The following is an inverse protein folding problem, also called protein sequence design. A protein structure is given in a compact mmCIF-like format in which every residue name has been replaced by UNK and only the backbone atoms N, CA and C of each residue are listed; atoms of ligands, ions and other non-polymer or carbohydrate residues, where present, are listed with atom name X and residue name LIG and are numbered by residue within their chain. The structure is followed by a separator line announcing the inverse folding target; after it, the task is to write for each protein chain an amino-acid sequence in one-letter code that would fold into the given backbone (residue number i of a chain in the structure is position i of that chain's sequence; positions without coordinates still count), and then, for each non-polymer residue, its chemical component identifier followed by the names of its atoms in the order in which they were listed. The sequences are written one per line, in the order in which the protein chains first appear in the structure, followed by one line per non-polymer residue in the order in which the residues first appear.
data_IF_416279713713
#
_entry.id   IF_416279713713
#
_cell.length_a   1.000
_cell.length_b   1.000
_cell.length_c   1.000
_cell.angle_alpha   90.00
_cell.angle_beta   90.00
_cell.angle_gamma   90.00
#
_symmetry.space_group_name_H-M   'P 1'
#
loop_
_entity.id
_entity.type
_entity.pdbx_description
1 polymer ?
#
# COMPACT_ATOMS: atom_id res chain seq x y z
N UNK A 1 -4.56 32.12 -8.45
CA UNK A 1 -5.26 30.43 -8.24
C UNK A 1 -6.42 30.93 -7.90
N UNK A 2 -6.99 30.52 -9.19
CA UNK A 2 -8.80 31.13 -9.23
C UNK A 2 -9.55 29.93 -8.58
N UNK A 3 -10.29 29.76 -8.21
CA UNK A 3 -11.41 29.11 -7.43
C UNK A 3 -12.08 27.93 -8.77
N UNK A 4 -11.47 27.42 -9.21
CA UNK A 4 -12.03 26.48 -10.58
C UNK A 4 -13.51 26.17 -10.46
N UNK A 5 -14.55 26.20 -9.72
CA UNK A 5 -15.49 25.86 -9.56
C UNK A 5 -16.23 26.76 -8.20
N UNK A 6 -17.01 27.89 -8.81
CA UNK A 6 -18.25 28.34 -8.04
C UNK A 6 -18.57 27.87 -6.97
N UNK A 7 -18.83 26.62 -7.06
CA UNK A 7 -20.00 25.87 -6.55
C UNK A 7 -18.63 24.80 -5.14
N UNK A 8 -17.73 25.02 -4.85
CA UNK A 8 -16.72 24.74 -3.96
C UNK A 8 -16.11 25.84 -3.25
N UNK A 9 -16.54 25.77 -1.92
CA UNK A 9 -15.68 27.13 -1.30
C UNK A 9 -14.16 27.20 -0.94
N UNK A 10 -14.01 28.14 -2.01
CA UNK A 10 -12.72 28.73 -1.29
C UNK A 10 -12.40 29.28 -0.14
N UNK A 11 -12.17 28.21 0.65
CA UNK A 11 -11.89 29.05 2.15
C UNK A 11 -10.68 29.46 2.35
N UNK A 12 -10.27 30.52 2.18
CA UNK A 12 -9.24 31.39 3.42
C UNK A 12 -9.20 31.40 4.80
N UNK A 13 -10.38 30.33 5.23
CA UNK A 13 -10.75 30.35 6.93
C UNK A 13 -10.55 28.91 7.19
N UNK A 14 -9.99 28.47 7.97
CA UNK A 14 -9.81 27.48 8.74
C UNK A 14 -10.67 26.34 9.01
N UNK A 15 -11.53 26.82 9.27
CA UNK A 15 -13.24 26.18 9.09
C UNK A 15 -13.58 25.35 7.91
N UNK A 16 -13.26 26.70 6.48
CA UNK A 16 -13.79 25.63 5.50
C UNK A 16 -12.98 24.55 4.52
N UNK A 17 -11.54 24.59 5.05
CA UNK A 17 -10.88 23.55 4.91
C UNK A 17 -11.42 22.46 5.96
N UNK A 18 -11.09 22.34 6.82
CA UNK A 18 -11.82 21.27 7.78
C UNK A 18 -13.16 20.90 7.34
N UNK A 19 -14.13 21.16 6.88
CA UNK A 19 -15.50 20.72 5.68
C UNK A 19 -15.04 20.28 4.68
N UNK A 20 -14.38 20.86 4.29
CA UNK A 20 -13.72 20.24 2.75
C UNK A 20 -13.39 19.15 2.95
N UNK A 21 -12.17 18.88 3.92
CA UNK A 21 -11.47 17.22 4.10
C UNK A 21 -12.46 16.28 4.47
N UNK A 22 -13.45 16.78 5.31
CA UNK A 22 -14.46 16.00 6.02
C UNK A 22 -15.59 15.94 4.70
N UNK A 23 -16.00 16.19 3.62
CA UNK A 23 -16.76 16.36 2.43
C UNK A 23 -16.10 15.27 1.58
N UNK A 24 -14.84 15.49 1.48
CA UNK A 24 -13.93 14.77 0.27
C UNK A 24 -13.69 13.34 1.35
N UNK A 25 -13.14 13.17 2.38
CA UNK A 25 -13.11 12.05 3.22
C UNK A 25 -14.20 11.38 2.40
N UNK A 26 -15.94 11.97 3.32
CA UNK A 26 -17.05 11.09 2.82
C UNK A 26 -16.83 10.41 1.19
N UNK A 27 -16.81 11.04 0.59
CA UNK A 27 -16.63 10.53 -0.92
C UNK A 27 -16.00 9.59 -1.12
N UNK A 28 -14.43 10.27 -0.47
CA UNK A 28 -13.42 8.79 -0.76
C UNK A 28 -13.50 7.90 -0.44
N UNK A 29 -14.65 7.57 1.17
CA UNK A 29 -15.24 6.56 1.65
C UNK A 29 -16.13 5.62 0.94
N UNK A 30 -17.10 6.55 0.28
CA UNK A 30 -18.07 5.89 -0.63
C UNK A 30 -17.38 5.46 -1.98
N UNK A 31 -16.46 6.04 -2.30
CA UNK A 31 -15.76 5.52 -3.94
C UNK A 31 -15.29 4.00 -3.35
N UNK A 32 -14.26 3.97 -2.33
CA UNK A 32 -13.68 2.55 -1.33
C UNK A 32 -14.07 1.76 -1.37
N UNK A 33 -15.83 1.94 -0.81
CA UNK A 33 -16.41 0.75 -0.68
C UNK A 33 -17.06 0.31 -2.26
N UNK A 34 -17.44 1.16 -2.71
CA UNK A 34 -17.46 0.83 -4.16
C UNK A 34 -16.00 0.17 -5.10
N UNK A 35 -15.17 0.15 -4.57
CA UNK A 35 -14.34 -0.34 -5.41
C UNK A 35 -14.21 -1.86 -4.71
N UNK A 36 -14.31 -1.98 -3.29
CA UNK A 36 -13.98 -3.08 -2.39
C UNK A 36 -14.98 -4.06 -2.82
N UNK A 37 -16.56 -3.69 -3.53
CA UNK A 37 -17.59 -5.01 -3.67
C UNK A 37 -17.16 -4.86 -5.28
N UNK A 38 -16.98 -4.05 -5.82
CA UNK A 38 -16.15 -4.88 -6.98
C UNK A 38 -14.72 -5.60 -7.49
N UNK A 39 -14.16 -5.31 -6.29
CA UNK A 39 -13.01 -6.35 -6.30
C UNK A 39 -13.22 -7.44 -5.45
N UNK A 40 -14.62 -7.75 -4.89
CA UNK A 40 -14.95 -9.28 -4.39
C UNK A 40 -15.93 -9.93 -5.72
N UNK A 41 -16.92 -8.77 -6.65
CA UNK A 41 -17.19 -9.57 -7.43
C UNK A 41 -16.63 -10.21 -8.52
N UNK A 42 -15.28 -9.40 -8.88
CA UNK A 42 -13.85 -9.41 -9.89
C UNK A 42 -13.26 -10.97 -9.17
N UNK A 43 -13.82 -11.27 -7.49
CA UNK A 43 -12.95 -12.52 -7.08
C UNK A 43 -14.37 -13.60 -7.35
N UNK A 44 -15.19 -13.59 -7.78
CA UNK A 44 -16.22 -14.61 -7.80
C UNK A 44 -16.81 -14.75 -9.56
N UNK A 45 -16.05 -13.85 -10.82
CA UNK A 45 -16.24 -14.37 -11.59
C UNK A 45 -15.47 -15.35 -11.95
N UNK A 46 -14.90 -16.69 -11.40
CA UNK A 46 -14.78 -17.95 -11.64
C UNK A 46 -13.24 -17.88 -12.14
N UNK A 47 -12.68 -16.43 -12.31
CA UNK A 47 -11.06 -16.86 -12.97
C UNK A 47 -10.45 -17.44 -11.90
N UNK A 48 -9.25 -18.09 -11.96
CA UNK A 48 -7.69 -18.24 -11.09
C UNK A 48 -7.83 -17.40 -9.95
N UNK A 49 -8.43 -17.14 -8.47
CA UNK A 49 -7.90 -16.47 -7.84
C UNK A 49 -6.52 -15.63 -7.45
N UNK A 50 -5.89 -16.31 -7.17
CA UNK A 50 -4.03 -16.12 -8.11
C UNK A 50 -3.71 -15.26 -9.02
N UNK A 51 -4.78 -14.85 -10.28
CA UNK A 51 -4.62 -14.52 -10.97
C UNK A 51 -5.19 -12.52 -11.10
N UNK A 52 -6.36 -13.40 -10.19
CA UNK A 52 -7.20 -11.91 -10.18
C UNK A 52 -7.05 -11.45 -8.83
N UNK A 53 -6.87 -12.21 -7.61
CA UNK A 53 -5.83 -11.15 -6.56
C UNK A 53 -4.57 -10.56 -6.55
N UNK A 54 -3.67 -11.56 -7.32
CA UNK A 54 -1.98 -10.99 -7.34
C UNK A 54 -1.85 -10.14 -8.77
N UNK A 55 -2.47 -9.68 -9.62
CA UNK A 55 -2.50 -9.36 -10.76
C UNK A 55 -3.29 -8.16 -11.05
N UNK A 56 -4.75 -8.42 -11.10
CA UNK A 56 -5.44 -7.57 -11.61
C UNK A 56 -6.36 -6.22 -10.09
N UNK A 57 -5.90 -6.84 -9.40
CA UNK A 57 -6.71 -6.00 -8.05
C UNK A 57 -5.43 -5.06 -7.67
N UNK A 58 -4.05 -5.63 -7.71
CA UNK A 58 -3.33 -4.34 -7.48
C UNK A 58 -3.05 -3.80 -8.89
N UNK A 59 -3.60 -3.74 -10.29
CA UNK A 59 -2.95 -2.74 -10.88
C UNK A 59 -4.44 -2.32 -10.45
N UNK A 60 -5.72 -2.55 -10.36
CA UNK A 60 -6.75 -1.36 -10.67
C UNK A 60 -6.79 -0.51 -9.14
N UNK A 61 -5.64 -0.74 -7.68
CA UNK A 61 -5.36 -0.01 -6.96
C UNK A 61 -4.58 1.15 -7.59
N UNK A 62 -3.84 1.04 -8.58
CA UNK A 62 -2.97 1.60 -9.15
C UNK A 62 -3.30 2.87 -10.15
N UNK A 63 -4.78 2.41 -10.43
CA UNK A 63 -5.19 3.25 -11.40
C UNK A 63 -5.58 4.63 -10.52
N UNK A 64 -6.47 4.98 -9.56
CA UNK A 64 -6.69 5.91 -8.54
C UNK A 64 -6.13 6.68 -8.44
N UNK A 65 -4.28 5.83 -8.08
CA UNK A 65 -3.04 6.65 -7.74
C UNK A 65 -2.37 7.36 -9.02
N UNK A 66 -2.16 6.76 -10.41
CA UNK A 66 -2.08 7.88 -11.41
C UNK A 66 -2.56 8.70 -11.67
N UNK A 67 -4.12 8.86 -11.56
CA UNK A 67 -4.94 9.50 -11.63
C UNK A 67 -4.78 10.59 -11.20
N UNK A 68 -4.68 10.71 -9.46
CA UNK A 68 -4.46 11.57 -8.94
C UNK A 68 -2.81 12.09 -9.28
N UNK A 69 -2.04 11.59 -9.64
CA UNK A 69 -0.16 12.00 -10.34
C UNK A 69 -0.73 12.90 -11.33
N UNK A 70 -1.29 12.45 -12.39
CA UNK A 70 -1.89 13.65 -13.86
C UNK A 70 -2.58 14.63 -13.29
N UNK A 71 -3.49 14.49 -12.41
CA UNK A 71 -3.96 15.78 -11.85
C UNK A 71 -3.37 16.48 -11.01
N UNK A 72 -2.16 16.31 -10.55
CA UNK A 72 -1.16 17.13 -10.08
C UNK A 72 -0.75 18.11 -10.40
N UNK A 73 -0.73 17.77 -12.02
CA UNK A 73 0.28 18.48 -13.04
C UNK A 73 -0.48 19.20 -13.94
N UNK A 74 -1.61 18.54 -14.10
CA UNK A 74 -2.59 19.31 -15.30
C UNK A 74 -2.46 21.28 -15.08
N UNK A 75 -2.70 21.68 -16.10
CA UNK A 75 -2.12 23.09 -16.10
C UNK A 75 -1.51 23.95 -15.24
N UNK A 76 -0.19 23.15 -14.93
CA UNK A 76 0.76 24.46 -14.16
C UNK A 76 2.16 24.47 -15.30
N UNK A 77 2.75 25.66 -14.75
CA UNK A 77 4.07 25.50 -15.42
C UNK A 77 4.74 24.69 -15.27
N UNK A 78 6.01 24.15 -15.68
CA UNK A 78 6.89 23.30 -15.69
C UNK A 78 7.53 23.12 -14.34
N UNK A 79 7.63 24.53 -13.64
CA UNK A 79 8.68 24.52 -12.45
C UNK A 79 7.20 24.28 -11.18
N UNK A 80 6.70 24.52 -11.65
CA UNK A 80 5.41 24.75 -10.20
C UNK A 80 4.97 22.93 -10.08
N UNK A 81 4.68 22.45 -11.51
CA UNK A 81 4.18 21.03 -11.48
C UNK A 81 5.21 20.31 -10.90
N UNK A 82 6.41 20.17 -11.45
CA UNK A 82 7.70 19.19 -10.67
C UNK A 82 7.67 19.52 -9.19
N UNK A 83 7.52 20.58 -8.63
CA UNK A 83 7.66 20.52 -7.28
C UNK A 83 6.50 20.16 -6.28
N UNK A 84 5.46 20.17 -6.97
CA UNK A 84 3.77 19.28 -6.42
C UNK A 84 4.31 18.22 -6.92
N UNK A 85 4.36 17.52 -7.96
CA UNK A 85 4.57 16.35 -8.09
C UNK A 85 5.71 15.84 -7.18
N UNK A 86 6.54 16.35 -6.58
CA UNK A 86 7.77 16.21 -5.89
C UNK A 86 7.08 15.85 -4.45
N UNK A 87 6.05 16.29 -4.07
CA UNK A 87 5.54 16.58 -2.20
C UNK A 87 4.57 15.19 -2.83
N UNK A 88 3.28 15.13 -3.93
CA UNK A 88 2.61 13.99 -4.16
C UNK A 88 3.12 12.88 -4.40
N UNK A 89 4.53 12.44 -5.10
CA UNK A 89 4.66 11.59 -5.34
C UNK A 89 5.80 10.91 -3.50
N UNK A 90 6.08 12.18 -2.71
CA UNK A 90 6.46 11.77 -1.22
C UNK A 90 5.21 11.06 -0.40
N UNK A 91 4.22 11.16 -0.64
CA UNK A 91 2.79 11.22 0.48
C UNK A 91 2.67 10.03 -0.52
N UNK A 92 2.48 9.88 -1.43
CA UNK A 92 1.83 8.34 -2.17
C UNK A 92 2.70 7.59 -1.92
N UNK A 93 4.25 7.29 -1.80
CA UNK A 93 4.84 6.19 -1.29
C UNK A 93 4.92 6.44 -0.03
N UNK A 94 4.62 7.29 1.17
CA UNK A 94 4.48 7.08 1.95
C UNK A 94 3.23 6.23 2.33
N UNK A 95 1.74 6.57 1.91
CA UNK A 95 0.68 5.54 1.82
C UNK A 95 0.75 4.00 1.25
N UNK A 96 1.42 4.03 0.62
CA UNK A 96 1.91 2.42 -0.13
C UNK A 96 2.40 2.04 1.29
N UNK A 97 3.58 2.84 1.19
CA UNK A 97 4.09 1.77 2.96
C UNK A 97 3.33 1.50 4.18
N UNK A 98 2.10 2.50 4.30
CA UNK A 98 1.74 2.57 5.27
C UNK A 98 0.55 1.37 5.07
N UNK A 99 0.06 1.25 3.81
CA UNK A 99 -0.75 0.04 3.56
C UNK A 99 -0.39 -1.22 3.82
N UNK A 100 1.06 -1.27 3.01
CA UNK A 100 1.74 -2.71 3.26
C UNK A 100 2.15 -2.67 4.68
N UNK A 101 2.33 -2.23 5.83
CA UNK A 101 2.51 -2.54 6.87
C UNK A 101 1.37 -2.51 7.70
N UNK A 102 0.32 -1.86 7.45
CA UNK A 102 -0.79 -2.19 8.20
C UNK A 102 -1.27 -3.57 8.29
N UNK A 103 -1.29 -3.73 7.18
CA UNK A 103 -2.28 -5.67 6.93
C UNK A 103 -0.65 -6.63 7.18
N UNK A 104 0.66 -6.31 7.14
CA UNK A 104 1.47 -7.01 7.54
C UNK A 104 1.36 -7.16 8.75
N UNK A 105 1.55 -5.57 9.56
CA UNK A 105 1.02 -6.12 11.36
C UNK A 105 -0.15 -6.82 11.93
N UNK A 106 -0.95 -6.38 11.06
CA UNK A 106 -2.39 -7.17 11.68
C UNK A 106 -2.25 -8.59 11.32
N UNK A 107 -1.47 -9.10 10.25
CA UNK A 107 -1.35 -10.54 9.91
C UNK A 107 -0.68 -11.11 10.88
N UNK A 108 0.56 -10.37 11.55
CA UNK A 108 1.53 -10.97 12.58
C UNK A 108 0.69 -10.92 13.96
N UNK A 109 0.23 -9.92 14.27
CA UNK A 109 -1.13 -9.99 15.51
C UNK A 109 -2.07 -10.81 15.44
N UNK A 110 -2.68 -11.09 14.33
CA UNK A 110 -3.77 -11.59 14.54
C UNK A 110 -3.27 -13.37 14.33
N UNK A 111 -2.19 -13.34 13.42
CA UNK A 111 -2.33 -14.90 12.89
C UNK A 111 -1.20 -15.99 14.03
N UNK A 112 -1.44 -15.15 15.58
CA UNK A 112 -0.02 -15.66 16.82
C UNK A 112 -0.91 -16.86 17.11
N UNK A 113 -0.08 -17.87 16.77
CA UNK A 113 -0.25 -19.30 17.59
C UNK A 113 1.10 -19.72 18.20
N UNK A 114 0.06 -20.47 19.69
CA UNK A 114 0.86 -20.78 20.85
C UNK A 114 1.82 -22.16 19.67
N UNK A 115 3.47 -21.97 19.84
CA UNK A 115 4.17 -23.50 19.36
C UNK A 115 4.36 -24.58 20.29
N UNK A 116 3.86 -25.35 20.46
CA UNK A 116 3.88 -26.46 20.90
C UNK A 116 4.60 -28.09 20.46
N UNK A 117 5.27 -28.71 20.87
CA UNK A 117 5.97 -30.00 20.48
C UNK A 117 6.07 -29.23 19.06
N UNK A 118 6.77 -28.39 19.04
CA UNK A 118 7.43 -27.91 16.89
C UNK A 118 6.30 -28.01 15.91
N UNK A 119 4.96 -27.55 16.86
CA UNK A 119 3.77 -26.91 15.80
C UNK A 119 3.31 -26.58 16.08
N UNK A 120 2.25 -25.64 15.58
CA UNK A 120 1.80 -24.62 15.89
C UNK A 120 -0.26 -25.46 16.46
N UNK A 121 -0.24 -24.67 17.51
CA UNK A 121 -1.81 -25.13 17.72
C UNK A 121 -2.80 -24.18 17.73
N UNK A 122 -3.68 -24.44 16.95
CA UNK A 122 -4.78 -22.92 16.52
C UNK A 122 -5.91 -23.20 17.59
N UNK A 123 -6.16 -21.67 18.00
CA UNK A 123 -7.34 -21.42 18.98
C UNK A 123 -6.53 -21.41 20.30
N UNK A 124 -4.78 -21.62 20.41
CA UNK A 124 -4.52 -21.71 22.17
C UNK A 124 -3.57 -20.44 21.64
N UNK A 125 -3.93 -19.21 22.48
CA UNK A 125 -3.19 -17.44 22.19
C UNK A 125 -2.46 -17.70 23.94
N UNK A 126 -1.62 -17.54 24.50
CA UNK A 126 -1.35 -17.43 25.46
C UNK A 126 -1.13 -15.54 25.80
N UNK A 127 -1.71 -14.78 26.49
CA UNK A 127 -1.50 -13.59 27.04
C UNK A 127 0.12 -13.29 26.64
N UNK A 128 -0.05 -12.02 25.78
CA UNK A 128 1.07 -10.75 25.66
C UNK A 128 1.96 -10.59 26.66
N UNK A 129 2.96 -11.65 26.46
CA UNK A 129 3.88 -11.77 27.49
C UNK A 129 5.32 -11.68 27.27
N UNK A 130 6.20 -10.57 27.53
CA UNK A 130 7.62 -10.85 26.73
C UNK A 130 8.52 -11.77 26.62
N UNK A 131 8.20 -12.95 27.05
CA UNK A 131 8.94 -14.34 26.91
C UNK A 131 8.56 -15.19 25.81
N UNK A 132 7.25 -14.38 25.23
CA UNK A 132 6.30 -15.11 24.11
C UNK A 132 7.03 -14.78 22.71
N UNK A 133 8.19 -13.79 22.77
CA UNK A 133 8.27 -13.82 21.05
C UNK A 133 9.66 -15.17 20.96
N UNK A 134 9.61 -15.65 21.69
CA UNK A 134 10.58 -16.98 21.16
C UNK A 134 9.54 -18.23 20.77
N UNK A 135 8.05 -18.66 21.90
CA UNK A 135 8.14 -19.74 21.88
C UNK A 135 6.50 -19.48 21.18
N UNK A 136 5.68 -18.73 20.22
CA UNK A 136 5.14 -18.30 19.35
C UNK A 136 5.59 -17.71 17.80
N UNK A 137 5.08 -18.39 16.84
CA UNK A 137 4.91 -17.99 15.75
C UNK A 137 3.48 -17.56 15.01
N UNK A 138 3.61 -17.63 13.49
CA UNK A 138 2.74 -17.20 12.65
C UNK A 138 2.13 -18.71 11.84
N UNK A 139 0.99 -18.69 11.80
CA UNK A 139 1.09 -20.43 10.94
C UNK A 139 0.59 -19.71 9.86
N UNK A 140 1.46 -20.34 8.78
CA UNK A 140 1.57 -20.05 6.98
C UNK A 140 0.98 -21.15 6.75
N UNK A 141 -0.09 -21.02 5.37
CA UNK A 141 -0.04 -21.76 4.80
C UNK A 141 0.70 -22.48 3.84
N UNK A 142 1.15 -23.72 3.54
CA UNK A 142 2.38 -24.25 2.28
C UNK A 142 2.39 -23.42 1.14
N UNK A 143 1.25 -22.73 0.79
CA UNK A 143 1.28 -21.50 -0.98
C UNK A 143 1.91 -20.61 -0.68
N UNK A 144 2.00 -19.93 0.65
CA UNK A 144 2.51 -18.53 1.08
C UNK A 144 4.10 -18.62 1.08
N UNK A 145 4.41 -20.08 1.52
CA UNK A 145 5.96 -20.28 1.64
C UNK A 145 6.44 -20.51 0.41
N UNK A 146 6.23 -21.29 -0.59
CA UNK A 146 6.01 -21.40 -2.11
C UNK A 146 6.12 -19.79 -2.51
N UNK A 147 5.51 -18.88 -2.42
CA UNK A 147 5.21 -17.75 -3.10
C UNK A 147 6.11 -16.45 -2.25
N UNK A 148 6.70 -16.84 -1.50
CA UNK A 148 7.71 -15.86 -0.89
C UNK A 148 8.55 -16.07 -1.28
N UNK A 149 8.79 -17.69 -1.25
CA UNK A 149 10.60 -17.87 -2.19
C UNK A 149 10.61 -17.17 -3.84
N UNK A 150 9.44 -17.58 -4.24
CA UNK A 150 9.39 -16.99 -5.22
C UNK A 150 9.49 -15.31 -5.34
N UNK A 151 9.16 -14.84 -4.21
CA UNK A 151 9.14 -13.10 -4.17
C UNK A 151 10.65 -12.83 -3.88
N UNK A 152 11.20 -13.96 -3.04
CA UNK A 152 12.67 -13.33 -3.28
C UNK A 152 13.49 -13.66 -4.11
N UNK A 153 13.53 -14.80 -4.61
CA UNK A 153 14.00 -15.41 -5.74
C UNK A 153 13.77 -13.87 -6.95
N UNK A 154 12.37 -13.24 -7.10
CA UNK A 154 12.44 -12.23 -8.18
C UNK A 154 12.96 -10.67 -7.68
N UNK A 155 12.85 -10.66 -6.10
CA UNK A 155 13.87 -9.54 -6.01
C UNK A 155 15.08 -9.39 -6.13
N UNK A 156 15.93 -10.65 -6.31
CA UNK A 156 17.42 -10.50 -6.37
C UNK A 156 17.92 -10.03 -7.67
N UNK A 157 17.42 -9.54 -8.53
CA UNK A 157 17.80 -9.02 -10.01
C UNK A 157 17.66 -7.59 -9.75
N UNK A 158 16.74 -6.52 -9.12
CA UNK A 158 16.67 -6.01 -8.48
C UNK A 158 17.72 -5.36 -7.12
N UNK A 159 18.02 -6.26 -6.58
CA UNK A 159 19.37 -5.94 -5.25
C UNK A 159 20.77 -5.98 -6.00
N UNK A 160 20.89 -6.76 -7.51
CA UNK A 160 22.04 -6.69 -7.87
C UNK A 160 22.19 -5.61 -8.95
N UNK A 161 21.11 -5.26 -9.82
CA UNK A 161 21.10 -3.99 -10.24
C UNK A 161 21.40 -2.41 -9.37
N UNK A 162 20.79 -2.72 -8.40
CA UNK A 162 20.68 -1.59 -7.32
C UNK A 162 22.53 -1.51 -7.21
N UNK A 163 23.24 -2.52 -6.54
CA UNK A 163 24.48 -2.81 -5.94
C UNK A 163 25.57 -3.06 -7.15
N UNK A 164 25.06 -2.71 -8.91
CA UNK A 164 25.76 -2.44 -9.59
C UNK A 164 25.61 -1.29 -9.96
N UNK A 165 25.03 -0.44 -10.12
CA UNK A 165 24.68 1.17 -10.39
C UNK A 165 25.21 2.01 -9.02
N UNK A 166 25.07 1.25 -7.83
CA UNK A 166 26.22 1.51 -6.40
C UNK A 166 27.79 1.75 -6.80
N UNK A 167 27.84 0.62 -7.47
CA UNK A 167 29.56 1.01 -7.36
C UNK A 167 29.96 1.51 -8.79
N UNK A 168 28.93 1.85 -9.77
CA UNK A 168 29.42 3.18 -11.23
C UNK A 168 29.09 4.11 -10.92
N UNK A 169 28.38 4.61 -9.61
CA UNK A 169 28.10 6.14 -9.17
C UNK A 169 29.65 6.22 -8.09
N UNK A 170 30.30 5.70 -7.39
CA UNK A 170 31.91 5.70 -6.59
C UNK A 170 32.85 5.72 -7.39
N UNK A 171 32.61 5.83 -8.26
CA UNK A 171 34.12 5.45 -9.59
C UNK A 171 33.88 6.61 -10.56
N UNK A 172 33.23 7.56 -10.16
CA UNK A 172 33.01 8.72 -10.96
C UNK A 172 33.05 10.35 -10.27
N UNK A 173 33.80 10.56 -9.33
CA UNK A 173 33.94 11.12 -8.26
C UNK A 173 35.55 11.83 -8.55
N UNK A 174 36.55 11.45 -9.16
CA UNK A 174 38.10 11.06 -9.74
C UNK A 174 38.09 12.29 -10.82
#
# INVERSE_FOLDING_TARGET
MSCVLDILPCSITITGNIVLVIFYGIFLGFAAKVISDGAEMLLDLGLPSALVGGIVLPLLGAVPDSAMIIASGVGKSREQANKEIAVGMGTLAGSTIMLLTLPWLGSIILGRVDIVNKQGKDGVTSKFTVNSFVKQGVSVFPDVTNSAIIMLVSALPYLCFIAYNQEGGMNRDD
#
